data_IF_857433783398
#
_entry.id   IF_857433783398
#
_cell.length_a   1.000
_cell.length_b   1.000
_cell.length_c   1.000
_cell.angle_alpha   90.00
_cell.angle_beta   90.00
_cell.angle_gamma   90.00
#
_symmetry.space_group_name_H-M   'P 1'
#
loop_
_entity.id
_entity.type
_entity.pdbx_description
1 polymer ?
#
# COMPACT_ATOMS: atom_id res chain seq x y z
N UNK A 1 -13.07 2.14 7.10
CA UNK A 1 -11.42 1.13 6.06
C UNK A 1 -11.90 -0.34 6.53
N UNK A 2 -12.41 -0.95 5.85
CA UNK A 2 -12.62 -2.57 6.08
C UNK A 2 -12.15 -3.18 6.51
N UNK A 3 -10.25 -2.91 6.99
CA UNK A 3 -9.20 -3.52 7.82
C UNK A 3 -9.29 -2.89 9.16
N UNK A 4 -10.41 -1.93 9.14
CA UNK A 4 -10.25 -1.10 10.54
C UNK A 4 -9.87 -1.80 12.08
N UNK A 5 -10.64 -3.02 12.20
CA UNK A 5 -10.33 -3.47 13.59
C UNK A 5 -9.20 -4.41 13.64
N UNK A 6 -8.05 -4.67 12.16
CA UNK A 6 -6.95 -5.64 11.74
C UNK A 6 -5.82 -4.55 12.58
N UNK A 7 -5.83 -3.10 12.23
CA UNK A 7 -4.76 -2.53 12.39
C UNK A 7 -5.23 -1.40 13.58
N UNK A 8 -6.56 -0.71 13.76
CA UNK A 8 -6.79 -0.26 14.68
C UNK A 8 -6.35 1.70 14.25
N UNK A 9 -6.16 1.98 13.24
CA UNK A 9 -6.08 3.28 12.38
C UNK A 9 -6.91 4.16 11.98
N UNK A 10 -6.93 5.29 12.31
CA UNK A 10 -7.66 6.10 12.02
C UNK A 10 -8.07 7.17 10.75
N UNK A 11 -8.59 8.18 10.58
CA UNK A 11 -8.68 9.33 9.94
C UNK A 11 -6.86 9.83 9.25
N UNK A 12 -5.88 9.86 10.10
CA UNK A 12 -4.69 10.58 9.65
C UNK A 12 -4.04 9.57 8.99
N UNK A 13 -3.79 8.34 9.59
CA UNK A 13 -3.09 7.05 8.56
C UNK A 13 -4.13 6.82 7.47
N UNK A 14 -5.35 6.87 7.45
CA UNK A 14 -6.31 7.00 6.18
C UNK A 14 -5.51 7.97 4.88
N UNK A 15 -5.54 9.38 5.58
CA UNK A 15 -4.89 10.35 4.82
C UNK A 15 -3.83 9.91 4.45
N UNK A 16 -2.67 9.64 5.42
CA UNK A 16 -1.14 9.27 4.37
C UNK A 16 -1.40 8.13 3.82
N UNK A 17 -2.28 6.99 4.20
CA UNK A 17 -2.05 6.13 2.99
C UNK A 17 -3.09 6.81 1.23
N UNK A 18 -4.01 7.12 1.59
CA UNK A 18 -4.48 8.26 0.23
C UNK A 18 -3.21 8.92 -0.43
N UNK A 19 -3.14 9.81 0.00
CA UNK A 19 -1.34 10.63 -0.02
C UNK A 19 -0.45 9.89 -0.83
N UNK A 20 -0.26 8.92 -0.36
CA UNK A 20 0.63 7.33 -0.79
C UNK A 20 0.43 6.89 -1.77
N UNK A 21 -1.09 6.67 -2.07
CA UNK A 21 -1.40 6.07 -3.10
C UNK A 21 -1.65 6.97 -4.23
N UNK A 22 -1.85 8.05 -4.48
CA UNK A 22 -1.66 9.09 -5.23
C UNK A 22 -0.15 9.30 -5.96
N UNK A 23 0.68 9.66 -4.71
CA UNK A 23 2.22 9.86 -5.20
C UNK A 23 2.96 8.30 -5.15
N UNK A 24 2.66 7.60 -4.99
CA UNK A 24 3.55 6.17 -5.29
C UNK A 24 4.28 6.35 -6.85
N UNK A 25 4.19 6.43 -7.75
CA UNK A 25 4.09 6.21 -8.75
C UNK A 25 4.90 7.86 -9.87
N UNK A 26 4.89 8.86 -9.08
CA UNK A 26 5.32 10.03 -9.46
C UNK A 26 6.77 9.89 -9.74
N UNK A 27 7.61 8.78 -9.29
CA UNK A 27 9.00 9.00 -9.46
C UNK A 27 8.94 8.17 -10.67
N UNK A 28 7.92 7.43 -11.78
CA UNK A 28 7.76 7.31 -13.65
C UNK A 28 8.02 8.80 -14.32
N UNK A 29 8.54 9.65 -13.42
CA UNK A 29 9.01 10.97 -14.68
C UNK A 29 10.30 10.94 -14.58
N UNK A 30 11.04 10.04 -13.83
CA UNK A 30 12.82 10.17 -13.61
C UNK A 30 12.86 8.35 -15.32
N UNK A 31 11.85 7.80 -14.90
CA UNK A 31 12.23 6.56 -15.87
C UNK A 31 11.62 5.38 -14.62
N UNK A 32 11.81 4.28 -15.07
CA UNK A 32 11.18 2.58 -14.77
C UNK A 32 12.06 2.09 -13.69
N UNK A 33 13.31 2.57 -13.91
CA UNK A 33 14.09 1.93 -13.25
C UNK A 33 14.21 2.83 -11.52
N UNK A 34 13.83 2.24 -11.04
CA UNK A 34 13.85 2.57 -9.42
C UNK A 34 12.91 3.80 -8.90
N UNK A 35 12.12 3.78 -9.82
CA UNK A 35 10.83 4.65 -9.81
C UNK A 35 10.17 4.83 -8.18
N UNK A 36 9.94 3.98 -7.39
CA UNK A 36 9.58 3.70 -6.06
C UNK A 36 10.79 4.42 -5.39
N UNK A 37 12.14 4.71 -5.41
CA UNK A 37 12.62 5.47 -4.70
C UNK A 37 12.95 6.73 -5.29
N UNK A 38 12.62 6.93 -6.32
CA UNK A 38 12.54 8.32 -7.26
C UNK A 38 11.21 8.86 -6.28
N UNK A 39 10.24 8.27 -6.10
CA UNK A 39 9.06 8.61 -5.26
C UNK A 39 9.05 9.39 -4.26
N UNK A 40 10.06 8.41 -3.19
CA UNK A 40 10.23 9.11 -2.01
C UNK A 40 11.19 10.01 -1.95
N UNK A 41 12.13 10.18 -2.72
CA UNK A 41 12.99 11.20 -3.10
C UNK A 41 12.40 12.51 -3.49
N UNK A 42 11.32 12.09 -4.02
CA UNK A 42 10.68 13.77 -4.59
C UNK A 42 9.22 13.78 -3.49
N UNK A 43 9.07 13.05 -2.73
CA UNK A 43 8.17 13.51 -1.67
C UNK A 43 8.49 14.06 -0.86
N UNK A 44 9.65 13.72 -0.42
CA UNK A 44 11.05 14.12 0.94
C UNK A 44 11.39 16.00 0.15
N UNK A 45 11.54 15.80 -0.77
CA UNK A 45 12.05 17.37 -1.21
C UNK A 45 11.46 18.21 -1.26
N UNK A 46 9.83 17.96 -2.02
CA UNK A 46 8.73 18.82 -2.32
C UNK A 46 8.26 20.13 -1.62
N UNK A 47 8.54 21.03 -1.11
CA UNK A 47 8.42 21.77 -0.14
C UNK A 47 6.54 22.18 -0.20
N UNK A 48 6.06 21.83 -1.34
CA UNK A 48 4.53 22.42 -0.98
C UNK A 48 3.62 21.11 -1.25
N UNK A 49 3.90 20.06 -0.99
CA UNK A 49 3.04 19.39 -0.43
C UNK A 49 2.92 19.44 1.15
N UNK A 50 1.17 19.47 1.42
CA UNK A 50 0.80 20.21 2.78
C UNK A 50 1.36 18.99 3.70
N UNK A 51 2.96 18.68 3.99
CA UNK A 51 3.01 17.53 5.06
C UNK A 51 4.31 18.46 5.87
N UNK A 52 4.18 18.06 6.99
CA UNK A 52 5.59 18.28 8.01
C UNK A 52 6.79 17.59 7.76
N UNK A 53 7.91 17.47 8.19
CA UNK A 53 8.98 16.60 8.19
C UNK A 53 8.97 15.31 8.67
N UNK A 54 8.28 14.86 9.96
CA UNK A 54 7.56 13.66 10.00
C UNK A 54 6.83 12.56 8.94
N UNK A 55 5.64 13.61 8.84
CA UNK A 55 4.65 13.28 7.70
C UNK A 55 5.15 12.87 6.48
N UNK A 56 6.35 13.46 5.76
CA UNK A 56 6.67 13.23 4.65
C UNK A 56 7.56 11.82 4.48
N UNK A 57 8.55 12.02 5.95
CA UNK A 57 9.23 10.35 6.00
C UNK A 57 7.86 9.31 6.28
N UNK A 58 6.96 9.24 6.66
CA UNK A 58 5.89 8.64 6.46
C UNK A 58 5.09 8.32 5.09
N UNK A 59 4.99 9.09 4.90
CA UNK A 59 3.88 9.08 3.26
C UNK A 59 5.12 8.97 1.76
N UNK A 60 6.41 9.38 2.51
CA UNK A 60 7.60 9.10 1.48
C UNK A 60 7.68 7.45 1.59
N UNK A 61 7.91 6.97 2.54
CA UNK A 61 7.70 5.61 3.21
C UNK A 61 6.83 4.76 3.10
N UNK A 62 5.71 4.72 2.64
CA UNK A 62 4.90 4.28 2.24
C UNK A 62 4.92 4.30 0.45
N UNK A 63 4.57 4.99 0.24
CA UNK A 63 4.81 5.20 -1.12
C UNK A 63 6.12 4.52 -1.81
N UNK A 64 7.37 4.49 -0.69
CA UNK A 64 8.44 3.62 -1.92
C UNK A 64 8.23 2.42 -1.39
N UNK A 65 7.33 1.94 -0.40
CA UNK A 65 7.51 0.15 0.05
C UNK A 65 5.84 0.02 -0.83
N UNK A 66 5.46 0.23 -1.98
CA UNK A 66 4.45 -0.27 -2.08
C UNK A 66 5.27 -1.41 -3.55
N UNK A 67 6.23 -1.07 -3.08
CA UNK A 67 7.25 -2.78 -4.46
C UNK A 67 8.61 -2.74 -3.76
N UNK A 68 8.88 -4.12 -4.87
CA UNK A 68 10.12 -4.74 -4.00
C UNK A 68 10.82 -4.77 -2.95
N UNK A 69 11.61 -4.03 -2.11
CA UNK A 69 12.33 -4.45 -1.14
C UNK A 69 11.19 -3.87 0.36
N UNK A 70 11.14 -4.54 1.23
CA UNK A 70 10.39 -4.23 2.56
C UNK A 70 10.59 -3.04 3.31
N UNK A 71 9.89 -3.37 4.40
CA UNK A 71 10.64 -1.65 5.07
C UNK A 71 11.85 -2.36 6.11
N UNK A 72 12.96 -2.19 6.21
CA UNK A 72 13.76 -2.48 7.01
C UNK A 72 14.66 -0.76 7.82
N UNK A 73 15.00 -1.77 8.72
CA UNK A 73 15.69 -0.33 9.70
C UNK A 73 17.66 -0.20 9.19
N UNK A 74 17.62 -0.42 8.52
CA UNK A 74 18.78 0.07 7.11
C UNK A 74 18.31 0.91 6.21
N UNK A 75 17.51 0.99 6.06
CA UNK A 75 16.74 2.63 5.49
C UNK A 75 16.93 3.56 6.22
N UNK A 76 17.18 4.93 5.96
CA UNK A 76 17.55 5.88 6.55
C UNK A 76 16.11 6.35 7.21
N UNK A 77 15.45 7.05 6.02
CA UNK A 77 13.81 7.62 6.31
C UNK A 77 13.08 6.46 7.24
N UNK A 78 12.98 5.20 7.04
CA UNK A 78 12.17 4.33 8.04
C UNK A 78 12.82 4.30 9.48
N UNK A 79 14.37 4.39 9.51
CA UNK A 79 14.92 4.15 10.81
C UNK A 79 14.97 5.35 11.97
N UNK A 80 14.41 6.51 10.65
CA UNK A 80 14.40 7.79 11.37
C UNK A 80 12.92 7.79 12.40
N UNK A 81 12.04 7.06 12.03
CA UNK A 81 10.47 7.06 12.42
C UNK A 81 10.59 6.31 13.76
N UNK A 82 9.42 6.83 14.89
CA UNK A 82 9.49 5.88 15.94
C UNK A 82 9.14 4.99 15.71
N UNK A 83 8.92 3.65 17.06
CA UNK A 83 8.49 2.70 16.60
C UNK A 83 6.71 2.49 15.93
N UNK A 84 5.83 3.05 16.97
CA UNK A 84 4.84 3.42 16.74
C UNK A 84 4.74 3.88 14.89
N UNK A 85 5.08 4.91 14.37
CA UNK A 85 5.32 5.19 13.40
C UNK A 85 5.48 4.16 12.17
N UNK A 86 6.98 3.34 12.40
CA UNK A 86 7.00 2.16 11.58
C UNK A 86 6.28 1.18 11.31
N UNK A 87 4.97 0.85 12.54
CA UNK A 87 4.22 -0.11 12.41
C UNK A 87 2.95 0.74 11.51
N UNK A 88 2.66 1.68 12.11
CA UNK A 88 1.91 2.22 10.58
C UNK A 88 2.24 2.40 9.40
N UNK A 89 3.70 2.59 9.02
CA UNK A 89 4.82 2.27 8.18
C UNK A 89 3.78 0.92 6.96
N UNK A 90 4.56 0.22 7.66
CA UNK A 90 4.28 -1.43 7.46
C UNK A 90 2.81 -1.63 7.17
N UNK A 91 2.20 -1.64 8.01
CA UNK A 91 0.65 -1.70 7.62
C UNK A 91 -0.05 -1.01 6.74
N UNK A 92 0.26 0.57 6.59
CA UNK A 92 -0.20 1.13 5.43
C UNK A 92 0.46 0.85 4.22
N UNK A 93 1.85 0.02 3.73
CA UNK A 93 2.70 -0.39 2.88
C UNK A 93 2.25 -1.52 2.36
N UNK A 94 1.93 -2.65 3.34
CA UNK A 94 0.81 -3.66 3.04
C UNK A 94 -0.52 -3.45 2.47
N UNK A 95 -1.16 -2.79 2.98
CA UNK A 95 -2.57 -2.55 2.09
C UNK A 95 -1.77 -2.11 0.54
N UNK A 96 -1.58 -0.93 0.53
CA UNK A 96 -0.74 -0.23 -0.19
C UNK A 96 -0.77 -1.27 -1.58
N UNK A 97 0.54 -2.49 -0.97
CA UNK A 97 1.31 -3.27 -1.94
C UNK A 97 -0.17 -4.29 -2.53
N UNK A 98 -1.10 -4.67 -1.92
CA UNK A 98 -2.27 -4.92 -2.13
C UNK A 98 -3.11 -4.49 -3.50
N UNK A 99 -3.10 -3.40 -3.18
CA UNK A 99 -4.05 -2.26 -3.70
C UNK A 99 -3.13 -2.03 -5.29
N UNK A 100 -2.00 -1.84 -5.32
CA UNK A 100 -1.53 -1.73 -6.64
C UNK A 100 -1.26 -2.73 -7.53
N UNK A 101 -0.97 -3.97 -6.16
CA UNK A 101 -1.36 -5.44 -6.96
C UNK A 101 -3.14 -5.57 -8.11
N UNK A 102 -4.37 -5.08 -7.27
CA UNK A 102 -5.35 -5.29 -7.73
C UNK A 102 -5.60 -4.00 -8.93
N UNK A 103 -5.02 -3.19 -9.21
CA UNK A 103 -4.91 -1.79 -9.84
C UNK A 103 -3.50 -2.38 -10.93
N UNK A 104 -3.20 -3.56 -11.35
CA UNK A 104 -1.46 -3.54 -12.12
C UNK A 104 -1.78 -3.17 -13.49
N UNK A 105 -3.21 -3.83 -14.28
CA UNK A 105 -3.44 -3.42 -15.46
C UNK A 105 -3.58 -2.16 -15.83
N UNK A 106 -4.06 -1.06 -14.97
CA UNK A 106 -4.77 0.07 -14.85
C UNK A 106 -6.14 0.23 -15.90
N UNK A 107 -6.76 -0.78 -16.11
CA UNK A 107 -8.27 -0.87 -16.63
C UNK A 107 -8.59 -0.51 -15.69
N UNK A 108 -9.01 -0.33 -14.42
CA UNK A 108 -9.80 -0.17 -12.97
C UNK A 108 -10.88 -1.67 -13.24
N UNK A 109 -10.24 -2.24 -13.63
CA UNK A 109 -11.52 -3.17 -13.68
C UNK A 109 -12.19 -3.83 -11.96
N UNK A 110 -11.16 -3.47 -10.57
CA UNK A 110 -11.95 -3.49 -9.36
C UNK A 110 -12.73 -2.30 -9.57
N UNK A 111 -14.12 -2.46 -9.29
CA UNK A 111 -15.06 -0.90 -8.94
C UNK A 111 -15.50 -1.18 -7.28
N UNK A 112 -15.46 -2.48 -6.47
CA UNK A 112 -15.37 -2.38 -5.20
C UNK A 112 -14.85 -3.27 -4.71
N UNK A 113 -15.06 -2.45 -3.45
CA UNK A 113 -13.85 -4.01 -1.99
C UNK A 113 -14.49 -3.74 -1.14
N UNK A 114 -14.50 -5.41 -0.27
CA UNK A 114 -15.12 -5.29 0.74
C UNK A 114 -13.92 -6.48 1.50
N UNK A 115 -13.87 -6.81 2.68
CA UNK A 115 -12.84 -7.66 3.47
C UNK A 115 -13.60 -8.57 4.55
N UNK A 116 -13.45 -10.06 4.93
CA UNK A 116 -13.31 -10.95 5.81
C UNK A 116 -12.42 -10.71 6.62
N UNK A 117 -12.29 -10.58 8.16
CA UNK A 117 -11.17 -10.91 8.69
C UNK A 117 -11.49 -11.78 9.77
N UNK A 118 -10.54 -13.28 9.59
CA UNK A 118 -10.81 -14.03 10.66
C UNK A 118 -9.50 -14.51 11.11
N UNK A 119 -9.11 -14.97 12.00
CA UNK A 119 -7.93 -15.16 13.14
C UNK A 119 -6.91 -15.72 12.50
N UNK A 120 -7.36 -16.58 10.91
CA UNK A 120 -5.95 -17.16 10.39
C UNK A 120 -6.10 -16.55 8.95
N UNK A 121 -6.84 -15.62 8.24
CA UNK A 121 -6.99 -15.20 7.22
C UNK A 121 -7.50 -13.92 6.74
N UNK A 122 -7.63 -12.78 5.99
CA UNK A 122 -8.25 -12.00 5.75
C UNK A 122 -8.67 -12.04 4.10
N UNK A 123 -9.84 -12.36 3.55
CA UNK A 123 -10.31 -12.44 2.44
C UNK A 123 -10.36 -11.19 1.75
N UNK A 124 -10.15 -11.04 0.68
CA UNK A 124 -10.44 -9.45 0.14
C UNK A 124 -11.28 -9.68 -1.25
N UNK A 125 -12.60 -9.14 -0.89
CA UNK A 125 -13.95 -9.56 -1.61
C UNK A 125 -13.92 -8.22 -2.76
N UNK A 126 -13.56 -8.46 -3.89
CA UNK A 126 -13.30 -7.60 -4.88
C UNK A 126 -14.81 -7.53 -5.84
N UNK A 127 -15.45 -6.61 -5.89
CA UNK A 127 -16.30 -6.46 -7.65
C UNK A 127 -15.78 -6.18 -8.80
N UNK A 128 -15.49 -6.87 -9.84
CA UNK A 128 -15.32 -6.48 -11.31
C UNK A 128 -15.94 -6.69 -12.54
N UNK A 129 -15.36 -5.97 -13.08
CA UNK A 129 -16.27 -5.59 -14.26
C UNK A 129 -15.79 -6.18 -15.38
N UNK A 130 -14.84 -7.66 -15.30
CA UNK A 130 -14.47 -8.10 -16.32
C UNK A 130 -13.22 -9.26 -15.94
N UNK A 131 -12.53 -9.97 -16.83
CA UNK A 131 -11.82 -11.09 -16.34
C UNK A 131 -10.43 -10.32 -15.60
N UNK A 132 -10.47 -10.70 -14.20
CA UNK A 132 -9.00 -9.97 -13.58
C UNK A 132 -8.32 -10.67 -12.87
N UNK A 133 -8.08 -12.19 -14.03
CA UNK A 133 -6.58 -13.43 -13.16
C UNK A 133 -5.62 -12.05 -12.81
N UNK A 134 -5.37 -11.54 -13.67
CA UNK A 134 -4.05 -11.05 -13.31
C UNK A 134 -4.11 -10.50 -12.58
N UNK A 135 -4.52 -9.53 -11.87
CA UNK A 135 -4.53 -8.49 -11.00
C UNK A 135 -4.70 -9.34 -10.03
N UNK A 136 -5.59 -10.32 -9.33
CA UNK A 136 -5.46 -11.57 -8.44
C UNK A 136 -3.79 -12.12 -8.30
N UNK A 137 -3.48 -12.43 -9.34
CA UNK A 137 -2.12 -12.55 -9.51
C UNK A 137 -1.21 -11.66 -8.96
N UNK A 138 -1.22 -10.95 -8.95
CA UNK A 138 -0.20 -9.56 -8.63
C UNK A 138 -0.66 -9.34 -7.16
N UNK A 139 -1.99 -9.00 -6.61
CA UNK A 139 -1.96 -8.93 -5.92
C UNK A 139 -1.86 -9.70 -4.75
N UNK A 140 -1.86 -10.65 -4.98
CA UNK A 140 -1.10 -12.02 -3.97
C UNK A 140 0.18 -12.51 -3.59
N UNK A 141 0.35 -11.80 -4.94
CA UNK A 141 2.21 -12.03 -5.28
C UNK A 141 2.82 -10.72 -4.54
N UNK A 142 2.17 -9.22 -4.11
CA UNK A 142 3.02 -8.45 -3.10
C UNK A 142 2.26 -8.32 -2.37
N UNK A 143 1.12 -9.45 -1.49
CA UNK A 143 0.85 -9.80 0.06
C UNK A 143 1.53 -9.89 0.72
N UNK A 144 2.90 -10.57 0.26
CA UNK A 144 3.79 -10.57 1.12
C UNK A 144 4.31 -10.01 2.38
N UNK A 145 3.91 -8.44 2.34
CA UNK A 145 4.29 -7.52 3.86
C UNK A 145 2.78 -7.66 4.25
N UNK A 146 2.01 -7.70 3.78
CA UNK A 146 0.16 -8.10 4.25
C UNK A 146 0.39 -9.21 5.03
N UNK A 147 0.44 -10.50 4.76
CA UNK A 147 0.93 -11.71 5.82
C UNK A 147 1.67 -11.12 6.99
N UNK A 148 2.96 -10.68 6.45
CA UNK A 148 3.78 -10.57 7.49
C UNK A 148 3.25 -9.92 9.07
N UNK A 149 2.64 -8.51 8.27
CA UNK A 149 2.36 -7.66 9.14
C UNK A 149 1.11 -7.59 9.98
N UNK A 150 0.11 -8.88 9.46
CA UNK A 150 -1.04 -8.90 10.28
C UNK A 150 -1.51 -10.49 10.78
N UNK A 151 -0.07 -11.26 10.21
CA UNK A 151 -0.15 -12.48 10.96
C UNK A 151 -1.14 -13.12 10.83
N UNK A 152 -1.62 -12.94 9.24
CA UNK A 152 -2.73 -13.93 8.57
C UNK A 152 -2.91 -13.98 6.62
N UNK A 153 -3.33 -15.47 6.57
CA UNK A 153 -3.30 -15.81 5.07
C UNK A 153 -4.01 -14.65 4.12
N UNK A 154 -3.59 -13.90 3.14
CA UNK A 154 -4.22 -12.73 2.46
C UNK A 154 -4.59 -14.07 1.05
N UNK A 155 -6.13 -14.00 1.03
CA UNK A 155 -7.24 -14.41 0.01
C UNK A 155 -7.95 -13.34 -0.84
N UNK A 156 -8.29 -13.52 -1.63
CA UNK A 156 -8.58 -12.88 -2.85
C UNK A 156 -10.35 -13.70 -3.72
N UNK A 157 -11.15 -12.84 -3.24
CA UNK A 157 -11.63 -13.56 -3.85
C UNK A 157 -12.65 -12.60 -5.07
N UNK A 158 -13.18 -12.63 -6.30
CA UNK A 158 -13.43 -11.74 -6.99
C UNK A 158 -15.03 -12.10 -7.61
N UNK A 159 -16.02 -11.44 -7.90
CA UNK A 159 -17.24 -10.96 -7.61
C UNK A 159 -17.40 -10.54 -8.74
N UNK A 160 -18.34 -11.20 -10.48
CA UNK A 160 -18.41 -10.37 -11.72
C UNK A 160 -19.47 -9.43 -11.26
N UNK A 161 -19.46 -8.31 -11.46
CA UNK A 161 -20.59 -6.92 -11.61
C UNK A 161 -21.05 -7.00 -12.96
N UNK A 162 -22.39 -6.94 -13.21
CA UNK A 162 -22.67 -6.21 -14.55
C UNK A 162 -22.32 -5.13 -15.05
#
# INVERSE_FOLDING_TARGET
MELGELHGLGAEERFWLQCAGILHDIGWIEGQKGHHKTSLRIILAEPHLPFDERERNIVGSIARYHRKRLPNKGHSHFAALRRDERQKVKALSAILRVADGLDFTQQSLVKDITSEVSPEQVIVNCAVSGEAETEMERALKKGDLFEKVFNRDLAISFDLVP
#
